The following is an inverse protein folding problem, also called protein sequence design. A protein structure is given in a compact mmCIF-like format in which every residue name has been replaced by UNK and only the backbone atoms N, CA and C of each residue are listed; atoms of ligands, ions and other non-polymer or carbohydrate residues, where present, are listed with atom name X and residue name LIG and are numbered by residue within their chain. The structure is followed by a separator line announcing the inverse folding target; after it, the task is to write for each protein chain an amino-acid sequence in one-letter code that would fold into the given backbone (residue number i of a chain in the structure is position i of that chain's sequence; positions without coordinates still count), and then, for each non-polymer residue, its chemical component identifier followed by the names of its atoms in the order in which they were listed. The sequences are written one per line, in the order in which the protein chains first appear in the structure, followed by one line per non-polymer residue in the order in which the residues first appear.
data_IF_220949887886
#
_entry.id   IF_220949887886
#
_cell.length_a   1.000
_cell.length_b   1.000
_cell.length_c   1.000
_cell.angle_alpha   90.00
_cell.angle_beta   90.00
_cell.angle_gamma   90.00
#
_symmetry.space_group_name_H-M   'P 1'
#
loop_
_entity.id
_entity.type
_entity.pdbx_description
1 polymer ?
#
# COMPACT_ATOMS: atom_id res chain seq x y z
N UNK A 1 7.39 -24.93 -4.00
CA UNK A 1 6.46 -24.12 -4.61
C UNK A 1 7.39 -22.54 -5.58
N UNK A 2 6.32 -22.35 -6.43
CA UNK A 2 6.63 -21.89 -8.21
C UNK A 2 6.56 -20.55 -8.26
N UNK A 3 7.32 -20.07 -6.34
CA UNK A 3 7.27 -18.71 -6.77
C UNK A 3 5.98 -17.83 -5.63
N UNK A 4 4.92 -18.71 -5.70
CA UNK A 4 3.59 -18.37 -5.44
C UNK A 4 3.32 -19.22 -3.86
N UNK A 5 4.15 -18.47 -3.28
CA UNK A 5 4.12 -18.44 -1.61
C UNK A 5 3.32 -18.45 -0.77
N UNK A 6 2.95 -16.95 -1.47
CA UNK A 6 1.39 -15.81 -1.13
C UNK A 6 0.49 -16.78 -1.48
N UNK A 7 0.35 -17.67 -2.29
CA UNK A 7 -1.17 -18.46 -2.46
C UNK A 7 -0.99 -20.05 -1.75
N UNK A 8 -0.25 -19.83 -0.72
CA UNK A 8 0.06 -21.44 0.46
C UNK A 8 -1.69 -21.74 0.85
N UNK A 9 -2.31 -22.63 0.66
CA UNK A 9 -3.76 -23.16 1.35
C UNK A 9 -3.30 -23.21 2.90
N UNK A 10 -2.24 -23.48 3.35
CA UNK A 10 -1.92 -23.48 4.70
C UNK A 10 -0.62 -22.43 4.82
N UNK A 11 -0.90 -21.09 5.05
CA UNK A 11 0.08 -20.03 4.94
C UNK A 11 0.21 -20.40 6.81
N UNK A 12 1.48 -19.79 7.23
CA UNK A 12 2.07 -19.33 8.26
C UNK A 12 2.36 -17.80 8.38
N UNK A 13 1.92 -16.76 9.09
CA UNK A 13 2.46 -15.27 9.16
C UNK A 13 2.91 -15.14 10.79
N UNK A 14 3.79 -14.16 10.52
CA UNK A 14 4.50 -13.38 11.64
C UNK A 14 3.77 -12.77 12.39
N UNK A 15 3.09 -12.75 13.64
CA UNK A 15 2.69 -11.58 14.01
C UNK A 15 0.88 -11.79 13.82
N UNK A 16 0.86 -13.15 13.43
CA UNK A 16 -0.74 -13.21 12.86
C UNK A 16 -1.22 -14.61 13.07
N UNK A 17 -0.91 -15.60 12.75
CA UNK A 17 -0.76 -16.95 12.98
C UNK A 17 0.15 -17.57 13.49
N UNK A 18 1.76 -16.86 14.05
CA UNK A 18 2.43 -17.11 15.05
C UNK A 18 2.74 -15.92 15.66
N UNK A 19 3.85 -15.87 16.72
CA UNK A 19 3.74 -15.01 17.39
C UNK A 19 4.84 -13.81 16.47
N UNK A 20 4.89 -12.70 16.84
CA UNK A 20 5.78 -11.77 16.17
C UNK A 20 6.42 -10.67 16.90
N UNK A 21 6.70 -9.22 16.53
CA UNK A 21 7.73 -8.32 16.69
C UNK A 21 6.92 -7.68 18.06
N UNK A 22 6.08 -8.07 18.54
CA UNK A 22 5.77 -7.12 19.58
C UNK A 22 6.34 -7.79 21.11
N UNK A 23 7.56 -8.09 20.75
CA UNK A 23 8.26 -8.66 22.02
C UNK A 23 9.89 -8.40 21.86
N UNK A 24 10.38 -8.40 22.84
CA UNK A 24 12.48 -8.04 22.95
C UNK A 24 12.66 -9.07 22.06
N UNK A 25 12.20 -10.06 21.66
CA UNK A 25 12.64 -11.26 20.53
C UNK A 25 11.89 -12.20 20.22
N UNK A 26 12.09 -12.19 18.46
CA UNK A 26 11.13 -13.13 17.65
C UNK A 26 11.95 -13.92 17.15
N UNK A 27 11.41 -15.80 16.90
CA UNK A 27 11.70 -16.34 15.81
C UNK A 27 11.29 -16.14 14.54
N UNK A 28 12.46 -16.03 13.80
CA UNK A 28 12.04 -16.10 12.03
C UNK A 28 12.09 -17.22 11.51
N UNK A 29 11.37 -17.60 10.03
CA UNK A 29 12.10 -18.13 9.50
C UNK A 29 12.78 -17.34 8.41
N UNK A 30 14.21 -18.14 8.13
CA UNK A 30 15.51 -17.52 7.41
C UNK A 30 15.37 -17.19 6.15
N UNK A 31 14.43 -18.13 5.35
CA UNK A 31 13.70 -18.04 4.25
C UNK A 31 13.19 -16.56 3.69
N UNK A 32 12.41 -15.95 4.99
CA UNK A 32 11.59 -14.84 4.64
C UNK A 32 12.12 -13.55 5.79
N UNK A 33 12.91 -13.75 6.02
CA UNK A 33 14.13 -12.72 6.81
C UNK A 33 14.78 -11.56 5.82
N UNK A 34 15.11 -11.18 5.54
CA UNK A 34 15.71 -9.89 4.23
C UNK A 34 16.50 -9.23 4.95
N UNK A 35 17.89 -9.22 4.47
CA UNK A 35 18.75 -8.19 4.98
C UNK A 35 18.64 -6.68 4.84
N UNK A 36 18.30 -5.80 5.50
CA UNK A 36 18.17 -4.63 5.63
C UNK A 36 19.21 -3.35 5.43
N UNK A 37 20.04 -3.94 5.68
CA UNK A 37 21.99 -3.51 5.64
C UNK A 37 21.86 -2.56 6.88
N UNK A 38 23.33 -1.83 7.26
CA UNK A 38 22.88 -1.23 8.69
C UNK A 38 22.26 0.38 7.94
N UNK A 39 21.83 0.86 9.20
CA UNK A 39 20.97 1.71 9.26
C UNK A 39 20.78 2.39 10.53
N UNK A 40 21.08 3.66 10.81
CA UNK A 40 20.94 4.44 12.26
C UNK A 40 19.38 4.69 12.70
N UNK A 41 18.57 3.55 11.76
CA UNK A 41 16.97 4.14 12.03
C UNK A 41 16.17 2.77 11.45
N UNK A 42 15.75 2.02 12.38
CA UNK A 42 15.14 0.91 12.22
C UNK A 42 13.74 1.70 12.40
N UNK A 43 12.85 2.28 12.42
CA UNK A 43 11.99 3.38 12.83
C UNK A 43 11.59 3.27 11.27
N UNK A 44 12.09 3.21 10.68
CA UNK A 44 11.90 4.08 9.14
C UNK A 44 12.17 2.94 8.50
N UNK A 45 12.42 1.94 8.67
CA UNK A 45 12.52 0.73 7.87
C UNK A 45 11.12 -0.47 8.51
N UNK A 46 10.53 -0.50 9.59
CA UNK A 46 9.55 -1.22 10.09
C UNK A 46 8.43 -1.44 9.37
N UNK A 47 7.93 0.06 9.32
CA UNK A 47 6.87 0.17 7.85
C UNK A 47 7.08 -0.03 6.79
N UNK A 48 8.33 -0.62 6.01
CA UNK A 48 9.16 -1.02 4.87
C UNK A 48 8.54 -1.98 4.30
N UNK A 49 8.47 -3.24 5.76
CA UNK A 49 8.15 -4.50 5.72
C UNK A 49 6.83 -4.95 5.57
N UNK A 50 5.91 -4.07 5.35
CA UNK A 50 4.41 -4.13 5.78
C UNK A 50 3.83 -3.55 4.54
N UNK A 51 3.60 -2.44 5.16
CA UNK A 51 2.92 -1.20 3.79
C UNK A 51 3.67 -1.23 2.76
N UNK A 52 5.06 -0.67 2.58
CA UNK A 52 6.21 -0.82 1.67
C UNK A 52 6.12 -2.19 0.89
N UNK A 53 5.89 -3.55 1.36
CA UNK A 53 6.09 -4.58 0.04
C UNK A 53 4.51 -4.67 -0.31
N UNK A 54 3.65 -4.47 0.25
CA UNK A 54 2.05 -4.70 0.03
C UNK A 54 2.23 -3.51 -0.92
N UNK A 55 2.61 -2.09 -1.15
CA UNK A 55 2.56 -1.07 -2.05
C UNK A 55 3.58 -1.55 -3.20
N UNK A 56 4.50 -1.97 -3.04
CA UNK A 56 5.33 -2.51 -4.41
C UNK A 56 5.28 -3.61 -4.87
N UNK A 57 4.45 -4.54 -4.46
CA UNK A 57 3.69 -5.65 -5.21
C UNK A 57 2.20 -5.53 -6.11
N UNK A 58 1.74 -4.60 -5.27
CA UNK A 58 0.43 -3.77 -5.59
C UNK A 58 0.92 -2.91 -7.25
N UNK A 59 1.81 -2.15 -6.77
CA UNK A 59 2.57 -1.47 -8.37
C UNK A 59 2.78 -2.24 -9.41
N UNK A 60 3.93 -2.95 -8.86
CA UNK A 60 4.23 -4.45 -10.17
C UNK A 60 2.98 -4.91 -10.46
N UNK A 61 1.72 -5.39 -10.27
CA UNK A 61 0.68 -5.81 -10.71
C UNK A 61 -0.33 -4.58 -11.59
N UNK A 62 0.03 -3.20 -11.00
CA UNK A 62 -0.30 -2.01 -11.97
C UNK A 62 0.18 -1.54 -13.10
N UNK A 63 1.41 -2.49 -13.29
CA UNK A 63 2.21 -2.62 -14.64
C UNK A 63 2.76 -1.44 -14.94
N UNK A 64 3.70 -1.01 -15.97
CA UNK A 64 4.39 0.24 -16.28
C UNK A 64 3.50 1.54 -16.56
N UNK A 65 2.30 1.46 -16.99
CA UNK A 65 1.28 2.47 -16.76
C UNK A 65 2.16 4.10 -16.04
N UNK A 66 2.13 5.29 -16.90
CA UNK A 66 2.79 6.32 -17.03
C UNK A 66 1.74 6.76 -15.79
N UNK A 67 0.53 6.98 -15.37
CA UNK A 67 -0.55 7.68 -14.62
C UNK A 67 -1.11 6.39 -13.81
N UNK A 68 -0.94 6.62 -12.41
CA UNK A 68 -1.23 5.55 -11.12
C UNK A 68 -1.94 6.59 -9.96
N UNK A 69 -3.70 6.15 -10.13
CA UNK A 69 -4.24 6.61 -9.27
C UNK A 69 -4.16 5.64 -7.69
N UNK A 70 -3.97 6.22 -6.61
CA UNK A 70 -3.94 5.67 -5.65
C UNK A 70 -5.00 5.85 -4.19
N UNK A 71 -5.89 5.29 -4.43
CA UNK A 71 -7.34 4.93 -3.87
C UNK A 71 -7.04 4.49 -2.00
N UNK A 72 -7.52 5.56 -1.21
CA UNK A 72 -6.95 4.94 0.30
C UNK A 72 -5.42 5.73 0.42
N UNK A 73 -5.25 7.15 0.56
CA UNK A 73 -3.34 7.67 0.66
C UNK A 73 -3.51 7.84 2.22
N UNK A 74 -3.05 6.24 2.56
CA UNK A 74 -2.67 5.69 4.07
C UNK A 74 -1.27 5.34 4.09
N UNK A 75 -0.67 4.48 4.93
CA UNK A 75 0.40 3.99 5.16
C UNK A 75 1.32 3.07 3.55
N UNK A 76 0.21 2.23 3.20
CA UNK A 76 1.29 1.94 1.65
C UNK A 76 0.85 2.88 0.51
N UNK A 77 -0.10 3.73 0.70
CA UNK A 77 0.40 4.48 -0.65
C UNK A 77 0.78 5.94 -0.48
N UNK A 78 0.84 6.45 0.68
CA UNK A 78 2.37 7.42 0.49
C UNK A 78 4.24 6.95 0.46
N UNK A 79 4.25 5.44 0.71
CA UNK A 79 5.25 4.81 0.42
C UNK A 79 5.31 4.85 -0.90
N UNK A 80 4.35 4.45 -1.46
CA UNK A 80 4.41 3.91 -3.19
C UNK A 80 4.52 5.21 -4.00
N UNK A 81 3.87 5.91 -3.36
CA UNK A 81 3.83 7.77 -4.13
C UNK A 81 5.40 8.06 -4.91
N UNK A 82 6.22 7.85 -3.44
CA UNK A 82 7.50 8.12 -3.70
C UNK A 82 8.52 7.09 -4.90
N UNK A 83 8.12 5.70 -4.62
CA UNK A 83 8.01 4.85 -5.41
C UNK A 83 7.92 5.00 -7.24
N UNK A 84 6.79 5.04 -6.90
CA UNK A 84 6.36 5.36 -8.50
C UNK A 84 6.43 6.87 -9.10
N UNK A 85 7.01 7.78 -8.50
CA UNK A 85 7.71 9.31 -8.47
C UNK A 85 9.19 9.13 -9.10
N UNK A 86 9.76 8.00 -8.05
CA UNK A 86 11.10 7.59 -8.37
C UNK A 86 11.28 6.98 -9.87
N UNK A 87 10.13 6.25 -10.56
CA UNK A 87 10.07 5.51 -11.50
C UNK A 87 9.34 6.40 -12.93
N UNK A 88 9.31 7.68 -11.92
CA UNK A 88 8.75 8.38 -13.30
C UNK A 88 7.79 8.50 -13.52
N UNK A 89 6.69 7.99 -12.85
CA UNK A 89 5.37 8.29 -12.88
C UNK A 89 4.57 8.92 -12.37
N UNK A 90 3.38 9.40 -12.90
CA UNK A 90 2.60 10.78 -12.46
C UNK A 90 1.54 9.59 -11.67
N UNK A 91 1.31 10.77 -10.25
CA UNK A 91 0.95 10.02 -9.22
C UNK A 91 -0.57 10.71 -8.51
N UNK A 92 -1.64 9.72 -8.78
CA UNK A 92 -3.04 11.04 -8.33
C UNK A 92 -3.72 10.18 -7.10
N UNK A 93 -3.65 10.78 -5.94
CA UNK A 93 -3.74 10.24 -5.09
C UNK A 93 -5.63 10.47 -4.51
N UNK A 94 -6.61 9.60 -4.32
CA UNK A 94 -7.89 9.60 -4.07
C UNK A 94 -7.76 9.76 -2.25
N UNK A 95 -8.55 10.68 -2.12
CA UNK A 95 -8.69 10.24 -0.42
C UNK A 95 -9.98 10.14 -0.03
N UNK A 96 -10.49 10.30 1.29
CA UNK A 96 -12.14 9.98 1.92
C UNK A 96 -12.49 11.47 1.09
N UNK A 97 -13.76 11.81 0.70
CA UNK A 97 -14.28 13.15 0.67
C UNK A 97 -14.26 13.76 1.50
N UNK A 98 -13.54 15.52 1.22
CA UNK A 98 -13.35 16.34 2.08
C UNK A 98 -12.00 16.14 3.12
N UNK A 99 -11.33 15.31 3.19
CA UNK A 99 -9.90 14.72 4.23
C UNK A 99 -8.94 15.90 3.10
N UNK A 100 -9.05 16.92 3.37
CA UNK A 100 -7.94 17.67 2.98
C UNK A 100 -6.99 17.91 3.50
N UNK A 101 -6.73 17.27 4.52
CA UNK A 101 -5.14 17.17 5.65
C UNK A 101 -4.53 16.00 4.88
N UNK A 102 -5.14 14.84 4.36
CA UNK A 102 -4.50 13.74 4.18
C UNK A 102 -4.45 13.97 2.39
N UNK A 103 -5.20 15.14 1.70
CA UNK A 103 -4.64 15.93 0.26
C UNK A 103 -3.43 16.31 0.47
N UNK A 104 -3.63 17.42 1.24
CA UNK A 104 -2.43 18.08 1.32
C UNK A 104 -1.09 17.48 1.50
N UNK A 105 -1.17 16.44 2.71
CA UNK A 105 0.22 15.31 3.02
C UNK A 105 0.47 14.54 1.07
N UNK A 106 -0.55 14.40 0.40
CA UNK A 106 -0.45 13.49 -0.78
C UNK A 106 0.37 14.86 -1.40
N UNK A 107 0.05 16.02 -1.43
CA UNK A 107 0.55 17.26 -2.23
C UNK A 107 2.38 17.59 -2.14
N UNK A 108 2.54 17.28 -0.68
CA UNK A 108 3.75 17.52 0.09
C UNK A 108 4.62 16.42 -0.60
N UNK A 109 4.42 15.16 -0.97
CA UNK A 109 5.15 14.09 -1.19
C UNK A 109 5.23 14.47 -2.77
N UNK A 110 4.92 15.31 -3.66
CA UNK A 110 4.95 15.33 -4.79
C UNK A 110 3.86 14.81 -5.94
N UNK A 111 2.38 14.80 -5.41
CA UNK A 111 1.75 13.88 -6.41
C UNK A 111 1.05 14.94 -7.48
N UNK A 112 1.00 14.51 -8.66
CA UNK A 112 0.55 15.16 -9.95
C UNK A 112 -1.33 15.65 -9.65
N UNK A 113 -1.97 14.96 -8.75
CA UNK A 113 -3.54 15.46 -8.78
C UNK A 113 -3.53 14.72 -7.15
N UNK A 114 -4.72 15.42 -6.11
CA UNK A 114 -5.05 15.10 -5.20
C UNK A 114 -6.30 15.40 -5.03
N UNK A 115 -7.47 14.65 -4.68
CA UNK A 115 -8.87 15.07 -4.53
C UNK A 115 -9.65 13.58 -3.82
N UNK A 116 -11.33 13.86 -3.49
CA UNK A 116 -11.53 13.15 -2.92
C UNK A 116 -11.92 11.99 -4.07
N UNK A 117 -12.18 10.86 -3.37
CA UNK A 117 -12.42 9.56 -3.96
C UNK A 117 -13.89 9.14 -4.98
N UNK A 118 -15.29 10.27 -4.77
CA UNK A 118 -15.91 10.48 -5.68
C UNK A 118 -15.79 11.94 -6.42
N UNK A 119 -14.51 12.51 -6.58
CA UNK A 119 -14.26 13.40 -7.68
C UNK A 119 -13.48 12.06 -9.10
N UNK A 120 -13.18 12.79 -9.77
CA UNK A 120 -12.54 12.40 -11.19
C UNK A 120 -11.68 13.21 -11.44
N UNK A 121 -10.00 12.22 -12.05
CA UNK A 121 -9.17 12.97 -12.08
C UNK A 121 -8.67 13.98 -13.48
N UNK A 122 -8.06 14.98 -13.66
CA UNK A 122 -7.99 15.67 -14.71
C UNK A 122 -8.03 15.15 -15.76
N UNK A 123 -7.09 13.36 -15.72
CA UNK A 123 -6.82 13.04 -17.08
C UNK A 123 -6.88 11.76 -16.54
N UNK A 124 -7.44 11.00 -17.72
CA UNK A 124 -7.58 8.95 -17.44
C UNK A 124 -6.55 8.38 -17.02
N UNK A 125 -6.61 7.77 -16.11
CA UNK A 125 -5.76 6.71 -15.22
C UNK A 125 -5.07 5.51 -16.21
N UNK A 126 -3.66 5.05 -16.29
CA UNK A 126 -3.26 4.20 -16.84
C UNK A 126 -3.35 2.71 -15.54
N UNK A 127 -3.44 2.84 -14.20
CA UNK A 127 -4.00 1.87 -13.37
C UNK A 127 -4.59 3.04 -11.90
N UNK A 128 -5.20 1.74 -11.41
CA UNK A 128 -5.68 2.46 -9.86
C UNK A 128 -5.32 1.70 -8.98
N UNK A 129 -4.69 2.05 -8.36
CA UNK A 129 -4.84 0.87 -7.11
C UNK A 129 -5.55 0.68 -5.30
N UNK A 130 -6.34 0.16 -4.82
CA UNK A 130 -7.23 0.74 -4.17
C UNK A 130 -6.80 -0.36 -2.96
N UNK A 131 -5.83 0.97 -1.67
CA UNK A 131 -5.66 0.23 -0.39
C UNK A 131 -6.92 0.30 1.02
N UNK A 132 -8.03 1.47 0.42
CA UNK A 132 -9.36 1.43 1.40
C UNK A 132 -10.32 -0.20 1.01
N UNK A 133 -10.55 0.00 2.23
CA UNK A 133 -11.65 -1.03 2.28
C UNK A 133 -12.87 -1.09 2.09
N UNK A 134 -13.37 -0.84 0.55
CA UNK A 134 -14.22 -0.19 0.45
C UNK A 134 -14.35 -0.81 -1.24
N UNK A 135 -15.67 -1.84 -1.37
CA UNK A 135 -15.91 -1.96 -2.79
C UNK A 135 -16.37 -1.52 -3.09
N UNK A 136 -17.17 -0.20 -2.99
CA UNK A 136 -17.67 0.82 -4.22
C UNK A 136 -16.60 1.63 -4.70
N UNK A 137 -15.07 1.48 -4.38
CA UNK A 137 -14.08 2.23 -5.33
C UNK A 137 -14.08 1.42 -6.26
N UNK A 138 -14.63 0.28 -6.42
CA UNK A 138 -14.19 -0.94 -7.61
C UNK A 138 -14.29 0.21 -8.89
N UNK A 139 -15.89 0.27 -8.68
CA UNK A 139 -16.24 1.03 -10.43
C UNK A 139 -16.04 2.32 -10.39
N UNK A 140 -15.87 3.12 -9.18
CA UNK A 140 -15.22 4.54 -9.63
C UNK A 140 -13.80 4.22 -10.07
N UNK A 141 -13.29 3.77 -9.55
CA UNK A 141 -11.53 3.76 -10.20
C UNK A 141 -11.66 3.02 -11.70
N UNK A 142 -12.84 2.18 -11.91
CA UNK A 142 -13.10 1.34 -13.78
C UNK A 142 -13.10 3.15 -14.10
N UNK A 143 -14.14 3.67 -13.48
CA UNK A 143 -14.88 5.27 -14.36
C UNK A 143 -13.33 6.01 -15.13
N UNK A 144 -12.77 6.23 -13.40
CA UNK A 144 -11.31 6.98 -14.02
C UNK A 144 -10.22 6.39 -14.81
N UNK A 145 -9.92 4.93 -15.39
CA UNK A 145 -9.14 4.32 -16.28
C UNK A 145 -9.27 4.23 -17.22
N UNK A 146 -8.46 5.03 -18.39
CA UNK A 146 -8.16 4.54 -19.51
C UNK A 146 -8.58 3.07 -20.33
N UNK A 147 -8.78 3.15 -21.35
CA UNK A 147 -9.61 1.15 -21.94
C UNK A 147 -8.16 0.51 -21.59
N UNK A 148 -8.12 -0.66 -21.42
CA UNK A 148 -6.88 -1.49 -21.41
C UNK A 148 -6.31 -1.13 -19.71
N UNK A 149 -6.52 -0.31 -19.08
CA UNK A 149 -6.32 0.10 -17.56
C UNK A 149 -6.42 -0.98 -16.87
N UNK A 150 -6.16 -1.05 -15.08
CA UNK A 150 -6.17 -2.07 -14.76
C UNK A 150 -6.31 -1.60 -13.18
N UNK A 151 -7.70 -2.29 -12.45
CA UNK A 151 -8.13 -1.73 -11.26
C UNK A 151 -7.09 -3.11 -10.35
N UNK A 152 -6.32 -2.56 -9.39
CA UNK A 152 -5.55 -3.13 -8.17
C UNK A 152 -6.06 -3.21 -6.98
N UNK A 153 -6.80 -4.15 -6.28
CA UNK A 153 -6.80 -4.16 -5.04
C UNK A 153 -6.27 -5.15 -4.24
N UNK A 154 -5.56 -4.53 -3.14
CA UNK A 154 -5.14 -4.33 -2.55
C UNK A 154 -4.90 -4.28 -1.11
N UNK A 155 -6.35 -4.25 -0.70
CA UNK A 155 -6.83 -4.47 0.86
C UNK A 155 -6.86 -5.62 0.89
N UNK A 156 -6.56 -6.19 2.27
CA UNK A 156 -6.15 -7.82 2.91
C UNK A 156 -7.99 -8.20 3.11
N UNK A 157 -8.77 -6.82 3.54
CA UNK A 157 -10.25 -7.20 3.28
C UNK A 157 -11.02 -6.20 2.41
N UNK A 158 -11.98 -6.19 1.97
CA UNK A 158 -12.98 -5.32 1.25
C UNK A 158 -14.28 -5.53 1.84
N UNK A 159 -15.53 -4.42 1.70
CA UNK A 159 -16.75 -4.80 1.42
C UNK A 159 -17.30 -5.38 0.17
N UNK A 160 -18.09 -5.94 -0.33
CA UNK A 160 -18.81 -6.30 -1.10
C UNK A 160 -18.81 -5.50 -2.87
N UNK A 161 -17.87 -5.68 -3.52
CA UNK A 161 -17.91 -4.80 -4.61
C UNK A 161 -19.65 -4.72 -5.32
N UNK A 162 -20.10 -3.82 -5.41
CA UNK A 162 -21.91 -3.49 -5.84
C UNK A 162 -21.60 -4.29 -7.20
N UNK A 163 -23.03 -4.04 -7.67
CA UNK A 163 -22.82 -4.33 -9.56
C UNK A 163 -22.91 -3.38 -10.22
N UNK A 164 -22.08 -2.88 -11.03
CA UNK A 164 -21.44 -1.95 -11.77
C UNK A 164 -22.18 -2.61 -13.42
N UNK A 165 -22.46 -0.91 -13.98
CA UNK A 165 -22.88 -1.80 -15.65
C UNK A 165 -21.62 -1.97 -16.50
N UNK A 166 -21.58 -2.41 -17.45
CA UNK A 166 -20.92 -3.84 -18.25
C UNK A 166 -19.88 -2.73 -19.08
N UNK A 167 -19.74 -1.59 -19.21
CA UNK A 167 -19.28 -0.69 -20.04
C UNK A 167 -18.11 -0.11 -19.02
N UNK A 168 -18.22 0.26 -17.73
CA UNK A 168 -16.57 0.44 -17.41
C UNK A 168 -16.06 -0.72 -17.37
N UNK A 169 -16.09 -2.06 -17.12
CA UNK A 169 -15.58 -2.87 -18.01
C UNK A 169 -14.45 -2.84 -19.23
N UNK A 170 -15.83 -3.06 -19.97
CA UNK A 170 -15.64 -2.92 -21.46
C UNK A 170 -14.56 -1.98 -22.22
N UNK A 171 -13.55 -2.62 -22.96
CA UNK A 171 -12.31 -2.26 -23.24
C UNK A 171 -11.36 -2.45 -22.66
N UNK A 172 -10.75 -3.76 -22.59
CA UNK A 172 -9.93 -4.51 -21.65
C UNK A 172 -9.14 -4.33 -20.22
N UNK A 173 -10.28 -3.68 -19.34
CA UNK A 173 -10.22 -3.28 -18.29
C UNK A 173 -10.19 -4.29 -17.38
N UNK A 174 -9.05 -4.48 -16.23
CA UNK A 174 -9.15 -5.70 -15.66
C UNK A 174 -8.77 -5.35 -14.25
N UNK A 175 -9.60 -6.12 -13.48
CA UNK A 175 -10.02 -6.08 -12.11
C UNK A 175 -9.09 -7.23 -11.24
N UNK A 176 -8.06 -6.96 -10.28
CA UNK A 176 -7.25 -7.86 -9.92
C UNK A 176 -7.10 -7.97 -8.49
N UNK A 177 -6.87 -8.52 -7.59
CA UNK A 177 -6.67 -8.49 -6.19
C UNK A 177 -5.47 -9.25 -5.65
N UNK A 178 -4.21 -8.55 -4.92
CA UNK A 178 -3.14 -8.52 -4.08
C UNK A 178 -3.69 -9.72 -3.36
N UNK A 179 -2.73 -11.08 -3.32
CA UNK A 179 -3.18 -11.97 -2.16
C UNK A 179 -1.33 -11.73 -1.65
N UNK A 180 -1.42 -11.57 -0.44
CA UNK A 180 -0.17 -11.70 0.36
C UNK A 180 1.10 -11.28 -0.03
N UNK A 181 2.17 -11.45 0.43
CA UNK A 181 3.63 -11.39 -0.26
C UNK A 181 4.41 -13.16 -0.83
N UNK A 182 5.27 -12.48 -1.65
CA UNK A 182 6.36 -13.46 -2.35
C UNK A 182 7.58 -13.15 -1.66
N UNK A 183 8.69 -14.01 -1.55
CA UNK A 183 10.17 -13.61 -0.71
C UNK A 183 10.48 -12.37 -1.85
N UNK A 184 10.50 -12.56 -3.65
CA UNK A 184 11.18 -11.90 -4.47
C UNK A 184 10.56 -10.69 -4.53
N UNK A 185 9.40 -10.14 -4.04
CA UNK A 185 8.79 -8.88 -3.93
C UNK A 185 9.51 -8.23 -2.72
N UNK A 186 10.12 -9.03 -1.68
CA UNK A 186 10.77 -8.75 -0.56
C UNK A 186 12.19 -8.08 -1.02
N UNK A 187 13.07 -8.83 -1.79
CA UNK A 187 14.22 -9.27 -2.14
C UNK A 187 14.66 -7.44 -3.84
N UNK A 188 13.38 -7.61 -4.46
CA UNK A 188 13.36 -6.54 -5.23
C UNK A 188 13.05 -5.18 -4.85
N UNK A 189 12.24 -5.11 -3.98
CA UNK A 189 11.84 -3.82 -2.74
C UNK A 189 12.71 -3.48 -2.34
N UNK A 190 13.19 -4.20 -0.82
CA UNK A 190 14.32 -3.95 -0.14
C UNK A 190 15.45 -3.90 -0.53
N UNK A 191 16.11 -4.40 -1.97
CA UNK A 191 16.91 -3.78 -2.86
C UNK A 191 17.17 -2.75 -3.63
N UNK A 192 15.75 -2.19 -3.44
CA UNK A 192 16.01 -0.62 -4.10
C UNK A 192 15.10 0.35 -3.53
N UNK A 193 14.65 0.32 -2.40
CA UNK A 193 14.40 1.10 -0.81
C UNK A 193 15.45 2.05 -0.79
N UNK A 194 16.73 1.83 -0.25
CA UNK A 194 17.64 2.85 -0.19
C UNK A 194 18.32 3.64 -1.37
N UNK A 195 18.27 2.96 -2.73
CA UNK A 195 18.44 4.16 -3.19
C UNK A 195 16.88 4.96 -3.88
N UNK A 196 15.92 4.64 -3.83
CA UNK A 196 14.92 5.41 -4.04
C UNK A 196 14.37 6.52 -2.74
N UNK A 197 15.16 6.76 -1.63
CA UNK A 197 15.77 7.10 -0.44
C UNK A 197 13.96 7.74 0.20
N UNK A 198 13.23 6.28 0.18
CA UNK A 198 11.31 6.61 0.89
C UNK A 198 11.66 6.96 2.06
N UNK A 199 11.02 8.10 2.77
CA UNK A 199 10.92 9.20 3.73
C UNK A 199 9.38 8.27 4.23
N UNK A 200 9.30 7.62 5.57
CA UNK A 200 8.38 6.71 5.73
C UNK A 200 8.26 7.76 6.91
N UNK A 201 6.88 8.05 6.79
CA UNK A 201 6.00 8.36 8.51
C UNK A 201 5.72 7.86 9.57
N UNK A 202 6.89 7.89 10.82
CA UNK A 202 6.50 6.76 12.20
C UNK A 202 6.21 7.89 12.97
N UNK A 203 5.54 6.88 13.81
CA UNK A 203 5.14 7.55 15.30
C UNK A 203 5.75 6.60 15.98
N UNK A 204 6.85 6.79 16.76
CA UNK A 204 7.11 6.01 18.00
C UNK A 204 6.29 5.97 19.36
N UNK A 205 6.39 4.49 19.56
CA UNK A 205 5.90 4.14 20.98
C UNK A 205 6.53 3.31 21.72
N UNK A 206 6.53 2.98 22.46
CA UNK A 206 7.35 2.17 23.53
C UNK A 206 6.39 0.43 23.66
N UNK A 207 7.13 -0.54 23.40
CA UNK A 207 6.11 -1.65 23.34
C UNK A 207 4.75 -1.46 24.37
N UNK A 208 5.40 -1.27 26.20
CA UNK A 208 4.01 -1.26 27.01
C UNK A 208 2.97 -0.40 26.43
N UNK A 209 3.15 0.41 25.44
CA UNK A 209 2.17 1.20 24.71
C UNK A 209 1.62 0.91 23.57
N UNK A 210 1.52 -0.59 23.31
CA UNK A 210 0.99 -1.13 22.44
C UNK A 210 -0.34 -0.83 22.09
N UNK A 211 -1.34 -0.68 23.21
CA UNK A 211 -2.86 -1.14 23.26
C UNK A 211 -2.92 0.97 23.33
N UNK A 212 -2.30 1.74 23.44
CA UNK A 212 -2.36 2.96 23.10
C UNK A 212 -2.01 3.29 21.91
N UNK A 213 -1.33 2.80 21.05
CA UNK A 213 -0.95 2.83 19.81
C UNK A 213 -1.99 2.10 18.76
N UNK A 214 -2.78 1.04 19.17
CA UNK A 214 -3.80 0.95 18.63
C UNK A 214 -4.82 1.94 19.07
N UNK A 215 -5.40 2.51 19.89
CA UNK A 215 -6.00 3.83 20.16
C UNK A 215 -6.26 4.48 19.32
N UNK A 216 -5.07 5.04 19.04
CA UNK A 216 -4.30 5.58 18.03
C UNK A 216 -4.89 5.81 16.52
N UNK A 217 -4.32 4.66 16.20
CA UNK A 217 -4.91 4.25 15.34
C UNK A 217 -6.25 3.77 14.66
N UNK A 218 -6.71 3.50 15.94
CA UNK A 218 -8.17 3.61 15.43
C UNK A 218 -9.20 4.88 15.25
N UNK A 219 -8.44 5.70 16.07
CA UNK A 219 -9.16 7.04 15.84
C UNK A 219 -8.96 8.06 15.02
N UNK A 220 -7.58 7.88 13.98
CA UNK A 220 -7.12 8.48 13.43
C UNK A 220 -5.71 9.68 13.72
N UNK A 221 -5.39 9.33 14.85
CA UNK A 221 -4.96 10.37 16.00
C UNK A 221 -3.60 11.18 14.95
N UNK A 222 -3.04 10.24 14.20
CA UNK A 222 -2.11 10.44 13.40
C UNK A 222 -1.39 10.11 12.01
N UNK A 223 -0.47 10.45 10.87
CA UNK A 223 -0.87 9.83 9.71
C UNK A 223 0.69 9.03 9.68
N UNK A 224 0.66 8.53 8.64
CA UNK A 224 1.98 6.93 8.46
C UNK A 224 1.83 5.87 9.50
N UNK A 225 2.68 5.49 10.22
CA UNK A 225 2.55 4.20 10.84
C UNK A 225 2.36 4.25 12.47
N UNK A 226 2.43 3.87 13.14
CA UNK A 226 2.74 3.63 14.40
C UNK A 226 3.97 1.98 14.31
N UNK A 227 4.67 2.73 14.93
CA UNK A 227 5.99 2.00 15.47
C UNK A 227 6.27 1.73 17.09
N UNK A 228 6.19 0.10 17.45
CA UNK A 228 6.83 -0.20 18.92
C UNK A 228 8.12 -0.45 19.01
N UNK A 229 8.58 -0.13 20.28
CA UNK A 229 10.44 -0.09 20.55
C UNK A 229 10.37 -0.72 21.46
N UNK A 230 10.92 -1.63 21.54
CA UNK A 230 11.63 -2.91 22.51
C UNK A 230 12.37 -2.11 23.82
#
# INVERSE_FOLDING_TARGET
MAGRENLCDHPLFTGFTRDGGFATSAIADARYAFPLGKTDDDMSLAPLLCAGLIGWRSLVMAGEGHRVGLYGFGAAAHIVAQVARWQGRSVFAFTRPGDVTTQAFARSLGVTWAGGSDEQPPEPLDAAIIYATSGELVPAALKALRKGGRVVCAGIHMSEIPGFPYDLLWGERQIMSVANLTRQDGLDFLGLAPRIGIVTRANRYALDQANQALSDLRAGRFEGAAVLVP
#
